data_IF_006855102984
#
_entry.id   IF_006855102984
#
_cell.length_a   1.000
_cell.length_b   1.000
_cell.length_c   1.000
_cell.angle_alpha   90.00
_cell.angle_beta   90.00
_cell.angle_gamma   90.00
#
_symmetry.space_group_name_H-M   'P 1'
#
loop_
_entity.id
_entity.type
_entity.pdbx_description
1 polymer ?
#
# COMPACT_ATOMS: atom_id res chain seq x y z
N UNK A 1 -3.45 -31.87 -3.33
CA UNK A 1 -2.78 -30.64 -3.77
C UNK A 1 -2.76 -29.41 -2.45
N UNK A 2 -3.55 -29.43 -1.54
CA UNK A 2 -3.18 -28.50 -0.07
C UNK A 2 -2.07 -28.85 0.62
N UNK A 3 -1.71 -30.28 0.97
CA UNK A 3 -0.83 -30.69 1.72
C UNK A 3 1.01 -30.29 0.88
N UNK A 4 0.78 -30.81 -0.10
CA UNK A 4 2.15 -29.98 -0.88
C UNK A 4 2.32 -28.62 -0.94
N UNK A 5 1.51 -27.51 -0.96
CA UNK A 5 1.42 -26.20 -0.93
C UNK A 5 1.78 -26.11 0.59
N UNK A 6 1.07 -26.71 1.50
CA UNK A 6 1.50 -25.98 2.94
C UNK A 6 3.08 -26.66 3.51
N UNK A 7 3.49 -27.78 2.78
CA UNK A 7 4.91 -28.39 3.18
C UNK A 7 6.02 -27.24 2.40
N UNK A 8 5.87 -27.41 0.97
CA UNK A 8 6.38 -25.83 0.44
C UNK A 8 6.58 -24.40 1.36
N UNK A 9 5.56 -24.00 1.61
CA UNK A 9 5.23 -23.04 2.74
C UNK A 9 5.75 -23.30 3.67
N UNK A 10 6.16 -24.29 4.49
CA UNK A 10 6.66 -24.64 5.81
C UNK A 10 8.39 -24.89 5.30
N UNK A 11 8.56 -25.78 3.98
CA UNK A 11 9.67 -25.54 4.38
C UNK A 11 10.35 -24.21 3.92
N UNK A 12 9.93 -23.69 3.20
CA UNK A 12 9.97 -22.12 2.72
C UNK A 12 10.49 -21.39 3.79
N UNK A 13 9.55 -21.44 4.98
CA UNK A 13 9.66 -20.48 6.17
C UNK A 13 11.08 -21.49 7.41
N UNK A 14 11.29 -22.64 7.29
CA UNK A 14 12.16 -23.31 7.82
C UNK A 14 13.48 -22.53 7.26
N UNK A 15 14.12 -22.79 5.73
CA UNK A 15 15.03 -22.45 5.19
C UNK A 15 15.09 -21.09 5.38
N UNK A 16 13.90 -20.03 5.28
CA UNK A 16 14.06 -18.38 5.86
C UNK A 16 14.53 -18.30 7.30
N UNK A 17 15.06 -19.21 7.92
CA UNK A 17 14.75 -18.82 9.56
C UNK A 17 17.10 -19.16 9.71
N UNK A 18 17.29 -19.51 8.75
CA UNK A 18 18.73 -19.67 8.93
C UNK A 18 19.52 -18.76 8.82
N UNK A 19 20.38 -17.89 10.07
CA UNK A 19 21.19 -17.22 9.74
C UNK A 19 21.22 -15.20 8.74
N UNK A 20 20.78 -14.68 9.78
CA UNK A 20 20.69 -13.48 9.45
C UNK A 20 20.99 -12.44 10.81
N UNK A 21 22.40 -12.61 10.95
CA UNK A 21 23.25 -11.51 11.85
C UNK A 21 23.06 -10.32 11.38
N UNK A 22 22.41 -9.90 10.72
CA UNK A 22 22.58 -8.45 9.35
C UNK A 22 22.05 -7.13 10.27
N UNK A 23 22.47 -6.20 10.13
CA UNK A 23 22.35 -4.07 10.79
C UNK A 23 21.14 -4.01 9.71
N UNK A 24 19.86 -4.38 10.23
CA UNK A 24 18.66 -3.75 9.49
C UNK A 24 18.21 -2.77 9.70
N UNK A 25 17.70 -2.21 9.21
CA UNK A 25 16.52 -0.47 9.47
C UNK A 25 18.15 0.28 9.74
N UNK A 26 18.86 0.33 9.74
CA UNK A 26 19.85 1.44 10.25
C UNK A 26 19.68 2.93 9.06
N UNK A 27 19.90 3.65 9.29
CA UNK A 27 19.86 5.12 9.50
C UNK A 27 20.74 5.04 8.48
N UNK A 28 19.86 5.88 7.53
CA UNK A 28 20.12 6.41 5.80
C UNK A 28 20.13 5.22 4.93
N UNK A 29 19.61 4.01 5.30
CA UNK A 29 19.39 2.73 4.71
C UNK A 29 17.80 3.18 3.56
N UNK A 30 17.87 2.68 2.48
CA UNK A 30 16.35 2.99 1.66
C UNK A 30 15.87 1.73 1.16
N UNK A 31 14.96 2.16 0.96
CA UNK A 31 14.30 0.84 0.14
C UNK A 31 13.18 1.09 -0.41
N UNK A 32 13.16 0.53 -1.70
CA UNK A 32 12.11 0.80 -3.31
C UNK A 32 11.22 -0.93 -2.88
N UNK A 33 9.89 -0.36 -2.63
CA UNK A 33 8.87 -1.05 -2.39
C UNK A 33 7.66 -1.49 -3.39
N UNK A 34 7.56 -2.21 -4.29
CA UNK A 34 5.86 -2.43 -4.64
C UNK A 34 4.80 -3.53 -3.60
N UNK A 35 3.63 -2.65 -4.08
CA UNK A 35 2.99 -2.82 -3.49
C UNK A 35 1.31 -3.44 -4.26
N UNK A 36 0.62 -4.24 -4.05
CA UNK A 36 -0.58 -4.75 -4.02
C UNK A 36 -1.28 -5.26 -3.49
N UNK A 37 -3.34 -4.71 -3.67
CA UNK A 37 -3.99 -4.60 -2.31
C UNK A 37 -5.23 -4.27 -2.82
N UNK A 38 -6.07 -4.64 -2.13
CA UNK A 38 -7.54 -4.46 -1.81
C UNK A 38 -8.19 -3.47 -1.23
N UNK A 39 -9.35 -3.00 -1.65
CA UNK A 39 -10.03 -1.90 -0.84
C UNK A 39 -11.21 -2.59 -0.16
N UNK A 40 -12.11 -1.68 -0.06
CA UNK A 40 -13.32 -2.46 0.68
C UNK A 40 -14.25 -2.69 0.00
N UNK A 41 -14.41 -1.20 -1.34
CA UNK A 41 -15.40 -1.15 -2.27
C UNK A 41 -14.85 -1.83 -3.34
N UNK A 42 -14.57 -3.25 -3.52
CA UNK A 42 -13.98 -4.45 -4.23
C UNK A 42 -13.17 -3.63 -5.39
N UNK A 43 -12.43 -2.75 -5.29
CA UNK A 43 -11.51 -2.03 -5.83
C UNK A 43 -9.90 -2.71 -5.83
N UNK A 44 -8.84 -2.33 -6.42
CA UNK A 44 -7.87 -2.85 -6.36
C UNK A 44 -6.41 -1.80 -6.23
N UNK A 45 -5.66 -1.85 -5.58
CA UNK A 45 -4.74 -0.99 -5.63
C UNK A 45 -3.32 -1.22 -6.20
N UNK A 46 -2.58 -0.72 -6.35
CA UNK A 46 -1.16 -0.85 -7.03
C UNK A 46 -0.24 0.61 -6.33
N UNK A 47 1.00 -0.14 -5.82
CA UNK A 47 1.68 1.55 -5.42
C UNK A 47 3.03 0.87 -5.61
N UNK A 48 4.07 1.89 -5.52
CA UNK A 48 5.34 2.16 -5.53
C UNK A 48 5.86 2.92 -4.74
N UNK A 49 6.48 2.72 -3.68
CA UNK A 49 7.08 3.48 -2.06
C UNK A 49 8.72 3.24 -2.24
N UNK A 50 9.50 4.56 -1.76
CA UNK A 50 10.98 4.76 -1.19
C UNK A 50 10.54 5.03 0.33
N UNK A 51 11.02 3.90 0.97
CA UNK A 51 11.60 4.26 2.32
C UNK A 51 12.52 4.81 2.43
N UNK A 52 13.13 5.73 3.42
CA UNK A 52 14.18 6.16 4.38
C UNK A 52 14.49 5.82 5.66
N UNK A 53 14.80 5.42 6.20
CA UNK A 53 15.18 4.86 7.76
C UNK A 53 15.80 5.75 8.24
N UNK A 54 15.71 6.36 9.48
CA UNK A 54 15.53 6.63 10.10
C UNK A 54 16.47 6.32 11.72
N UNK A 55 16.68 7.32 12.48
CA UNK A 55 17.50 6.50 13.74
C UNK A 55 16.04 5.62 14.59
N UNK A 56 16.27 4.61 15.29
CA UNK A 56 15.20 4.00 16.27
C UNK A 56 14.79 3.06 15.11
N UNK A 57 14.79 2.58 13.98
CA UNK A 57 14.20 2.06 12.75
C UNK A 57 13.32 2.64 11.88
N UNK A 58 12.68 3.99 12.69
CA UNK A 58 11.65 4.74 12.07
C UNK A 58 11.82 4.93 10.85
N UNK A 59 10.97 5.63 9.94
CA UNK A 59 11.02 5.42 8.43
C UNK A 59 10.02 6.70 7.58
N UNK A 60 10.58 7.65 6.88
CA UNK A 60 10.34 8.11 6.17
C UNK A 60 9.20 7.53 4.73
N UNK A 61 8.34 7.41 4.13
CA UNK A 61 8.20 7.03 2.89
C UNK A 61 7.16 8.17 2.26
N UNK A 62 7.86 7.78 0.55
CA UNK A 62 6.95 8.75 -0.51
C UNK A 62 6.99 7.53 -1.51
N UNK A 63 5.87 7.91 -1.80
CA UNK A 63 5.29 6.96 -2.91
C UNK A 63 4.06 7.27 -3.81
N UNK A 64 3.85 6.48 -4.90
CA UNK A 64 2.54 6.66 -5.64
C UNK A 64 2.21 5.79 -5.83
N UNK A 65 0.02 5.58 -5.97
CA UNK A 65 -0.37 4.73 -5.34
C UNK A 65 -1.52 5.11 -7.16
N UNK A 66 -1.94 3.66 -7.40
CA UNK A 66 -3.05 3.59 -8.55
C UNK A 66 -3.75 2.99 -7.71
N UNK A 67 -5.68 3.19 -7.40
CA UNK A 67 -6.45 2.77 -6.75
C UNK A 67 -7.61 2.72 -8.03
N UNK A 68 -8.26 1.64 -8.02
CA UNK A 68 -9.48 1.56 -9.21
C UNK A 68 -10.46 1.12 -7.96
N UNK A 69 -11.36 1.57 -8.29
CA UNK A 69 -13.20 1.27 -7.78
C UNK A 69 -13.90 0.95 -8.90
N UNK A 70 -14.94 0.25 -8.85
CA UNK A 70 -16.27 0.03 -9.50
C UNK A 70 -17.45 0.20 -9.04
N UNK A 71 -17.98 0.98 -9.94
CA UNK A 71 -19.77 1.75 -9.18
C UNK A 71 -20.24 0.91 -10.05
N UNK A 72 -21.37 -0.21 -9.70
CA UNK A 72 -22.48 -0.66 -10.68
C UNK A 72 -23.47 0.55 -10.60
N UNK A 73 -23.78 1.09 -12.13
CA UNK A 73 -24.94 1.50 -12.08
C UNK A 73 -26.03 0.76 -13.26
N UNK A 74 -26.97 0.54 -12.64
CA UNK A 74 -27.93 -0.68 -13.45
C UNK A 74 -27.31 -1.77 -13.84
N UNK A 75 -27.12 -1.93 -15.44
CA UNK A 75 -26.52 -3.24 -16.23
C UNK A 75 -24.76 -2.79 -16.78
N UNK A 76 -24.77 -1.66 -15.76
CA UNK A 76 -22.93 -1.02 -16.75
C UNK A 76 -21.93 -0.95 -15.41
N UNK A 77 -21.27 -0.88 -15.11
CA UNK A 77 -19.97 -0.52 -14.16
C UNK A 77 -19.56 0.72 -14.71
N UNK A 78 -19.10 1.87 -13.63
CA UNK A 78 -18.74 2.61 -13.77
C UNK A 78 -16.94 2.68 -13.64
N UNK A 79 -16.23 2.84 -13.97
CA UNK A 79 -14.48 2.79 -13.25
C UNK A 79 -14.29 3.99 -12.66
N UNK A 80 -14.09 4.24 -11.90
CA UNK A 80 -13.51 5.32 -10.94
C UNK A 80 -11.85 4.97 -10.09
N UNK A 81 -11.14 6.01 -11.18
CA UNK A 81 -9.12 5.78 -10.96
C UNK A 81 -9.07 6.99 -10.03
N UNK A 82 -8.32 6.69 -9.27
CA UNK A 82 -7.35 7.39 -8.27
C UNK A 82 -5.76 7.33 -8.39
N UNK A 83 -5.14 8.67 -8.42
CA UNK A 83 -3.49 8.94 -8.89
C UNK A 83 -3.26 9.38 -7.51
N UNK A 84 -2.56 8.94 -6.20
CA UNK A 84 -2.23 9.79 -5.46
C UNK A 84 -0.56 9.64 -5.38
N UNK A 85 0.31 10.29 -5.08
CA UNK A 85 1.36 10.64 -4.38
C UNK A 85 0.66 10.57 -2.34
N UNK A 86 2.06 10.09 -2.16
CA UNK A 86 1.92 10.11 -0.54
C UNK A 86 3.50 10.61 -0.23
N UNK A 87 3.37 11.28 0.92
CA UNK A 87 4.77 11.58 1.74
C UNK A 87 4.42 11.39 3.26
N UNK A 88 5.02 10.63 3.75
CA UNK A 88 4.72 10.35 5.65
C UNK A 88 5.96 9.49 6.51
N UNK A 89 5.53 9.60 7.45
CA UNK A 89 6.50 9.12 8.73
C UNK A 89 5.83 8.17 9.46
N UNK A 90 6.50 6.91 9.31
CA UNK A 90 6.19 5.66 10.28
C UNK A 90 7.05 5.30 11.53
N UNK A 91 6.33 5.05 12.41
CA UNK A 91 7.14 5.10 13.96
C UNK A 91 7.30 3.52 13.89
N UNK A 92 8.68 2.89 14.33
CA UNK A 92 8.62 1.83 15.03
C UNK A 92 8.04 1.47 16.11
N UNK A 93 6.87 0.72 16.20
CA UNK A 93 6.70 0.48 17.81
C UNK A 93 6.52 -0.63 18.36
N UNK A 94 7.21 -1.78 17.48
CA UNK A 94 7.56 -3.08 18.08
C UNK A 94 8.75 -3.67 16.69
N UNK A 95 9.60 -4.56 17.39
CA UNK A 95 11.20 -5.39 16.18
C UNK A 95 10.77 -6.11 17.12
N UNK A 96 11.05 -7.18 16.60
CA UNK A 96 11.85 -8.60 17.32
C UNK A 96 13.35 -8.44 17.50
N UNK A 97 13.89 -9.04 18.75
CA UNK A 97 14.99 -8.86 19.16
C UNK A 97 16.20 -9.74 18.28
N UNK A 98 15.95 -10.28 16.95
CA UNK A 98 16.59 -10.72 15.77
C UNK A 98 16.27 -10.00 14.99
N UNK A 99 15.45 -8.56 14.44
CA UNK A 99 15.63 -8.00 13.98
C UNK A 99 14.96 -8.47 12.26
N UNK A 100 14.15 -9.22 12.49
CA UNK A 100 13.53 -9.95 11.17
C UNK A 100 12.52 -9.48 11.07
N UNK A 101 11.19 -9.46 11.86
CA UNK A 101 10.00 -8.57 12.00
C UNK A 101 9.52 -6.93 12.20
N UNK A 102 9.51 -6.50 11.91
CA UNK A 102 9.29 -4.72 12.39
C UNK A 102 7.53 -4.64 12.37
N UNK A 103 7.43 -4.01 13.07
CA UNK A 103 5.84 -3.31 12.62
C UNK A 103 5.96 -1.90 13.25
N UNK A 104 5.69 -1.18 12.51
CA UNK A 104 4.98 0.45 12.09
C UNK A 104 3.80 0.60 11.96
N UNK A 105 3.62 2.02 13.00
CA UNK A 105 2.29 2.70 13.07
C UNK A 105 2.78 3.71 12.02
N UNK A 106 2.44 4.30 11.00
CA UNK A 106 2.34 5.61 10.16
C UNK A 106 1.18 6.43 10.45
N UNK A 107 1.49 8.06 9.75
CA UNK A 107 0.38 9.29 9.03
C UNK A 107 1.12 9.21 7.85
N UNK A 108 0.34 9.59 6.86
CA UNK A 108 1.10 10.19 5.70
C UNK A 108 0.20 11.53 5.08
N UNK A 109 0.45 12.38 4.29
CA UNK A 109 -0.36 13.25 3.89
C UNK A 109 -0.28 12.79 2.12
N UNK A 110 -1.79 13.23 1.79
CA UNK A 110 -2.10 12.45 0.16
C UNK A 110 -2.58 13.65 -0.54
N UNK A 111 -1.88 14.15 -1.69
CA UNK A 111 -2.35 14.37 -3.02
C UNK A 111 -2.74 13.60 -3.99
N UNK A 112 -3.23 13.95 -4.58
CA UNK A 112 -3.79 13.39 -6.45
C UNK A 112 -4.82 13.96 -7.08
N UNK A 113 -5.04 13.01 -7.65
CA UNK A 113 -6.42 13.28 -9.19
C UNK A 113 -7.31 11.80 -9.24
N UNK A 114 -8.60 12.38 -8.88
CA UNK A 114 -9.80 11.13 -9.55
C UNK A 114 -9.97 11.30 -11.01
N UNK A 115 -10.45 10.36 -11.60
CA UNK A 115 -11.09 10.17 -13.03
C UNK A 115 -12.29 9.42 -12.80
N UNK A 116 -13.65 9.73 -13.40
CA UNK A 116 -14.46 8.72 -13.21
C UNK A 116 -15.08 8.43 -14.66
N UNK A 117 -15.24 7.46 -14.69
CA UNK A 117 -15.39 6.88 -16.94
C UNK A 117 -14.12 7.45 -18.10
N UNK A 118 -13.08 7.79 -17.04
CA UNK A 118 -11.85 8.35 -17.53
C UNK A 118 -12.32 9.80 -18.17
N UNK A 119 -13.25 10.33 -17.89
CA UNK A 119 -13.34 11.56 -18.16
C UNK A 119 -14.46 11.85 -19.10
N UNK A 120 -15.33 10.60 -19.56
CA UNK A 120 -16.30 10.28 -20.32
C UNK A 120 -17.45 10.63 -19.46
N UNK A 121 -18.39 11.96 -19.74
CA UNK A 121 -19.84 12.30 -19.20
C UNK A 121 -20.74 11.65 -19.86
N UNK A 122 -20.48 11.01 -20.29
CA UNK A 122 -22.67 10.53 -20.95
C UNK A 122 -22.80 8.80 -20.92
N UNK A 123 -22.94 8.30 -20.48
CA UNK A 123 -23.41 6.60 -20.44
C UNK A 123 -23.84 6.38 -21.97
N UNK A 124 -23.47 4.63 -21.92
CA UNK A 124 -24.34 4.16 -23.11
C UNK A 124 -25.96 4.68 -22.98
N UNK A 125 -26.37 4.61 -21.76
CA UNK A 125 -28.42 5.60 -21.75
C UNK A 125 -28.61 6.59 -22.25
N UNK A 126 -27.64 7.22 -22.22
CA UNK A 126 -27.49 8.97 -22.69
C UNK A 126 -27.72 9.54 -20.80
N UNK A 127 -27.08 8.81 -19.92
CA UNK A 127 -27.31 9.51 -19.12
C UNK A 127 -26.43 10.09 -18.76
N UNK A 128 -25.85 11.63 -18.14
CA UNK A 128 -24.74 12.28 -18.01
C UNK A 128 -24.43 11.80 -16.62
N UNK A 129 -22.94 11.45 -16.35
CA UNK A 129 -22.49 11.87 -15.19
C UNK A 129 -22.53 12.67 -14.39
N UNK A 130 -23.02 13.09 -13.25
CA UNK A 130 -22.83 14.45 -12.35
C UNK A 130 -21.34 14.72 -12.13
N UNK A 131 -20.60 13.44 -11.82
CA UNK A 131 -19.27 13.41 -10.93
C UNK A 131 -18.58 13.85 -12.21
N UNK A 132 -17.54 14.30 -12.05
CA UNK A 132 -15.88 14.45 -13.37
C UNK A 132 -14.69 14.57 -12.28
N UNK A 133 -13.79 14.71 -13.10
CA UNK A 133 -12.14 14.47 -12.37
C UNK A 133 -11.88 15.39 -11.50
N UNK A 134 -11.53 15.11 -10.44
CA UNK A 134 -11.27 16.21 -9.24
C UNK A 134 -9.81 15.99 -8.74
N UNK A 135 -9.66 16.83 -8.26
CA UNK A 135 -8.38 17.15 -7.24
C UNK A 135 -8.32 16.25 -6.23
N UNK A 136 -7.87 15.24 -5.62
CA UNK A 136 -8.08 14.91 -4.19
C UNK A 136 -6.41 14.96 -3.28
N UNK A 137 -7.14 15.18 -1.92
CA UNK A 137 -6.08 15.25 -0.77
C UNK A 137 -6.53 14.87 0.61
N UNK A 138 -5.78 14.72 1.32
CA UNK A 138 -6.18 13.90 2.42
C UNK A 138 -5.07 13.37 3.32
N UNK A 139 -5.17 12.83 4.49
CA UNK A 139 -4.08 12.18 4.92
C UNK A 139 -4.56 10.37 5.00
N UNK A 140 -3.61 9.37 5.56
CA UNK A 140 -3.97 8.25 5.79
C UNK A 140 -3.22 7.70 7.23
N UNK A 141 -3.93 6.94 8.09
CA UNK A 141 -3.26 6.30 8.69
C UNK A 141 -2.44 4.87 8.32
N UNK A 142 -1.55 3.97 8.72
CA UNK A 142 -1.37 3.10 8.41
C UNK A 142 -0.58 2.08 9.12
N UNK A 143 -0.57 0.72 9.51
CA UNK A 143 -0.30 -0.04 10.39
C UNK A 143 0.51 -0.90 9.07
N UNK A 144 1.55 -0.89 9.48
CA UNK A 144 2.87 -1.54 8.27
C UNK A 144 3.84 -2.45 9.08
N UNK A 145 3.68 -3.68 8.51
CA UNK A 145 4.71 -5.19 8.67
C UNK A 145 5.50 -5.39 7.89
N UNK A 146 6.76 -5.53 8.42
CA UNK A 146 8.06 -5.53 7.61
C UNK A 146 8.66 -7.15 8.08
N UNK A 147 8.75 -8.03 7.11
CA UNK A 147 9.39 -9.38 7.40
C UNK A 147 10.18 -9.36 6.60
N UNK A 148 11.43 -9.50 7.29
CA UNK A 148 12.94 -9.31 6.33
C UNK A 148 13.26 -11.15 6.00
N UNK A 149 12.87 -11.38 4.77
CA UNK A 149 13.53 -12.82 4.26
C UNK A 149 15.14 -12.86 3.53
N UNK A 150 15.91 -11.81 3.56
CA UNK A 150 17.44 -11.24 3.37
C UNK A 150 17.68 -10.19 3.56
N UNK A 151 18.82 -9.52 3.65
CA UNK A 151 19.37 -8.37 3.73
C UNK A 151 18.73 -7.11 2.97
N UNK A 152 18.70 -7.64 2.09
CA UNK A 152 18.00 -6.84 0.57
C UNK A 152 16.56 -7.19 0.67
N UNK A 153 16.17 -7.91 1.02
CA UNK A 153 14.60 -8.27 1.05
C UNK A 153 13.65 -8.45 1.93
N UNK A 154 12.48 -7.78 1.74
CA UNK A 154 11.43 -7.94 2.68
C UNK A 154 10.19 -8.04 1.87
N UNK A 155 9.08 -8.77 2.60
CA UNK A 155 7.89 -8.89 2.59
C UNK A 155 7.35 -8.23 3.67
N UNK A 156 5.81 -7.22 2.91
CA UNK A 156 5.76 -5.98 3.73
C UNK A 156 3.53 -6.39 3.47
N UNK A 157 2.91 -5.91 4.65
CA UNK A 157 1.62 -5.89 4.50
C UNK A 157 1.39 -4.84 5.77
N UNK A 158 0.36 -4.30 5.11
CA UNK A 158 -0.29 -3.12 5.64
C UNK A 158 -1.47 -3.13 5.87
N UNK A 159 -2.50 -2.38 6.34
CA UNK A 159 -3.26 -2.08 6.99
C UNK A 159 -3.60 -0.60 6.74
N UNK A 160 -4.31 -0.01 5.99
CA UNK A 160 -4.51 1.33 5.48
C UNK A 160 -5.92 1.69 5.32
N UNK A 161 -5.91 3.34 6.62
CA UNK A 161 -7.50 3.98 6.14
C UNK A 161 -6.78 5.38 5.50
N UNK A 162 -7.43 5.57 4.70
CA UNK A 162 -7.39 6.72 3.96
C UNK A 162 -8.76 7.98 4.56
N UNK A 163 -8.12 8.80 4.22
CA UNK A 163 -9.30 10.25 4.36
C UNK A 163 -8.74 11.20 3.36
N UNK A 164 -9.47 10.82 2.41
CA UNK A 164 -9.30 12.06 1.02
C UNK A 164 -10.96 13.08 1.24
N UNK A 165 -10.58 13.90 0.62
CA UNK A 165 -11.55 15.19 0.15
C UNK A 165 -11.45 15.51 -1.11
N UNK A 166 -12.42 15.98 -1.48
CA UNK A 166 -11.96 16.66 -3.15
C UNK A 166 -12.98 15.71 -4.43
N UNK A 167 -13.02 14.23 -4.09
CA UNK A 167 -13.32 12.97 -5.06
C UNK A 167 -14.68 12.94 -4.99
N UNK A 168 -15.44 11.87 -5.81
CA UNK A 168 -16.77 11.55 -5.91
C UNK A 168 -16.85 9.92 -4.88
N UNK A 169 -15.84 9.17 -4.79
CA UNK A 169 -15.72 7.95 -4.11
C UNK A 169 -16.12 7.71 -2.89
N UNK A 170 -15.88 9.25 -1.90
CA UNK A 170 -16.21 8.82 -0.53
C UNK A 170 -15.07 9.61 0.03
N UNK A 171 -15.00 10.03 1.33
CA UNK A 171 -14.23 10.24 2.26
C UNK A 171 -12.97 9.32 2.99
N UNK A 172 -13.44 8.29 3.33
CA UNK A 172 -13.39 7.23 4.15
C UNK A 172 -12.46 5.74 3.18
N UNK A 173 -11.97 5.23 3.37
CA UNK A 173 -11.34 4.25 2.39
C UNK A 173 -9.86 3.50 3.29
N UNK A 174 -10.63 1.84 3.34
CA UNK A 174 -9.84 0.96 4.03
C UNK A 174 -9.34 -0.03 3.11
N UNK A 175 -8.12 -0.10 3.09
CA UNK A 175 -6.85 -0.70 2.12
C UNK A 175 -6.30 -2.10 2.99
N UNK A 176 -6.10 -3.12 2.34
CA UNK A 176 -5.46 -4.03 2.79
C UNK A 176 -4.33 -4.16 1.59
N UNK A 177 -3.05 -4.53 1.85
CA UNK A 177 -1.90 -4.43 1.04
C UNK A 177 -1.43 -5.45 1.69
N UNK A 178 0.03 -5.94 0.35
CA UNK A 178 1.21 -7.04 0.54
C UNK A 178 1.80 -6.36 -1.02
N UNK A 179 3.05 -6.56 0.04
CA UNK A 179 4.26 -5.91 -0.85
C UNK A 179 5.18 -6.58 -0.67
N UNK A 180 6.00 -6.24 -1.83
CA UNK A 180 8.01 -6.62 -1.83
C UNK A 180 8.56 -5.45 -2.14
N UNK A 181 9.86 -5.65 -0.75
CA UNK A 181 10.38 -4.12 -1.14
C UNK A 181 11.95 -4.70 -0.68
N UNK A 182 12.62 -3.82 -1.66
CA UNK A 182 14.26 -4.40 -1.87
C UNK A 182 14.86 -3.03 -0.88
N UNK A 183 15.91 -3.39 -0.71
CA UNK A 183 16.70 -2.40 0.91
C UNK A 183 18.04 -2.23 -0.26
N UNK A 184 17.95 -0.99 -0.74
CA UNK A 184 19.19 -0.52 -0.94
C UNK A 184 20.28 0.18 -0.51
N UNK A 185 21.21 -0.04 -0.40
CA UNK A 185 22.39 1.00 0.01
C UNK A 185 23.01 1.98 -0.42
#
# INVERSE_FOLDING_TARGET
MKGKVLFIVTLLFVLLAGRAEAQRCLPKMRGIELKAGLNEADGYVLGATLSSYAKGGNKWVYGVEYLQTNHDYRSTTIPAAQFTAEGGFYYNFLSDAKKVVFLYAGASALAGYETVNWGEKTLYDGARLNNGDAFVYGCAATLDMEVYLADFIALTASLRERFLWGGSIGVCHTEYGIGVKFIIN
#
